data_IF_836301524448
#
_entry.id   IF_836301524448
#
_cell.length_a   1.000
_cell.length_b   1.000
_cell.length_c   1.000
_cell.angle_alpha   90.00
_cell.angle_beta   90.00
_cell.angle_gamma   90.00
#
_symmetry.space_group_name_H-M   'P 1'
#
loop_
_entity.id
_entity.type
_entity.pdbx_description
1 polymer ?
#
# COMPACT_ATOMS: atom_id res chain seq x y z
N UNK A 1 -7.48 10.47 28.74
CA UNK A 1 -7.57 9.50 27.40
C UNK A 1 -7.41 8.08 27.18
N UNK A 2 -6.08 7.89 28.02
CA UNK A 2 -5.43 6.10 27.45
C UNK A 2 -6.51 5.33 28.93
N UNK A 3 -6.74 5.97 29.55
CA UNK A 3 -7.67 5.42 30.69
C UNK A 3 -9.06 5.12 30.69
N UNK A 4 -9.60 5.73 29.37
CA UNK A 4 -10.92 5.84 28.62
C UNK A 4 -11.26 4.29 27.66
N UNK A 5 -10.22 4.22 26.88
CA UNK A 5 -9.52 3.74 26.36
C UNK A 5 -9.83 2.52 26.14
N UNK A 6 -8.57 1.99 27.25
CA UNK A 6 -8.63 0.72 27.74
C UNK A 6 -9.95 0.26 29.07
N UNK A 7 -10.61 1.16 29.23
CA UNK A 7 -11.98 0.81 29.94
C UNK A 7 -12.66 0.33 28.85
N UNK A 8 -12.98 0.97 27.54
CA UNK A 8 -13.88 0.54 26.52
C UNK A 8 -13.12 -1.00 25.72
N UNK A 9 -12.01 -1.20 26.12
CA UNK A 9 -10.80 -2.50 25.70
C UNK A 9 -11.80 -3.68 26.44
N UNK A 10 -11.31 -3.46 27.92
CA UNK A 10 -12.71 -4.73 28.60
C UNK A 10 -13.52 -4.87 28.56
N UNK A 11 -14.57 -3.29 28.47
CA UNK A 11 -15.89 -3.68 28.55
C UNK A 11 -16.68 -4.18 26.67
N UNK A 12 -15.68 -4.15 26.02
CA UNK A 12 -16.11 -4.47 24.80
C UNK A 12 -16.66 -6.51 24.82
N UNK A 13 -17.38 -6.00 24.21
CA UNK A 13 -18.34 -7.53 24.22
C UNK A 13 -16.64 -8.64 23.21
N UNK A 14 -16.17 -8.18 22.19
CA UNK A 14 -15.45 -8.56 21.38
C UNK A 14 -14.19 -7.67 20.95
N UNK A 15 -12.91 -7.70 20.89
CA UNK A 15 -12.26 -6.60 20.23
C UNK A 15 -11.43 -7.47 19.10
N UNK A 16 -12.12 -6.72 17.87
CA UNK A 16 -11.15 -7.46 16.51
C UNK A 16 -9.71 -6.90 16.27
N UNK A 17 -8.68 -7.81 15.52
CA UNK A 17 -7.37 -7.68 16.01
C UNK A 17 -7.16 -7.94 14.17
N UNK A 18 -6.62 -7.25 13.60
CA UNK A 18 -6.43 -7.50 11.99
C UNK A 18 -5.07 -8.18 12.04
N UNK A 19 -4.29 -7.71 12.94
CA UNK A 19 -2.78 -8.25 13.08
C UNK A 19 -2.43 -8.93 13.93
N UNK A 20 -1.45 -9.71 14.19
CA UNK A 20 -1.07 -10.59 15.22
C UNK A 20 -0.64 -9.29 16.52
N UNK A 21 0.46 -8.00 15.98
CA UNK A 21 0.64 -6.84 16.72
C UNK A 21 -0.53 -6.46 17.65
N UNK A 22 -1.67 -6.53 16.95
CA UNK A 22 -2.79 -6.10 17.76
C UNK A 22 -3.11 -6.64 18.41
N UNK A 23 -3.32 -7.69 18.42
CA UNK A 23 -3.28 -9.13 19.68
C UNK A 23 -2.79 -9.01 20.72
N UNK A 24 -1.41 -9.05 20.50
CA UNK A 24 -0.44 -8.73 21.31
C UNK A 24 -0.28 -7.89 22.45
N UNK A 25 -1.13 -6.51 21.82
CA UNK A 25 -0.59 -5.02 22.15
C UNK A 25 -2.16 -4.55 22.98
N UNK A 26 -3.22 -5.56 23.01
CA UNK A 26 -4.31 -5.41 23.84
C UNK A 26 -4.33 -6.48 24.71
N UNK A 27 -3.69 -7.92 24.97
CA UNK A 27 -3.99 -8.50 25.55
C UNK A 27 -2.42 -8.25 26.68
N UNK A 28 -1.56 -7.84 26.20
CA UNK A 28 -0.41 -6.99 27.35
C UNK A 28 -1.48 -5.93 28.03
N UNK A 29 -1.79 -4.79 27.46
CA UNK A 29 -2.98 -3.82 28.26
C UNK A 29 -3.89 -4.67 29.20
N UNK A 30 -4.75 -5.38 28.70
CA UNK A 30 -5.75 -5.95 29.40
C UNK A 30 -6.12 -7.57 28.95
N UNK A 31 -5.35 -8.37 29.87
CA UNK A 31 -5.20 -9.44 29.85
C UNK A 31 -6.12 -10.50 29.73
N UNK A 32 -7.17 -9.65 30.68
CA UNK A 32 -8.77 -10.49 30.21
C UNK A 32 -9.57 -10.14 28.81
N UNK A 33 -9.39 -9.05 28.31
CA UNK A 33 -9.93 -9.04 27.18
C UNK A 33 -10.28 -9.92 26.33
N UNK A 34 -11.58 -9.93 25.28
CA UNK A 34 -11.79 -11.16 24.42
C UNK A 34 -11.81 -9.92 23.50
N UNK A 35 -10.79 -11.00 22.61
CA UNK A 35 -10.08 -11.09 21.36
C UNK A 35 -10.37 -11.97 20.21
N UNK A 36 -10.49 -11.85 19.01
CA UNK A 36 -10.49 -12.35 18.08
C UNK A 36 -9.01 -11.76 16.94
N UNK A 37 -9.06 -12.83 16.03
CA UNK A 37 -8.11 -12.32 14.71
C UNK A 37 -9.41 -12.30 13.96
N UNK A 38 -9.38 -11.09 13.10
CA UNK A 38 -10.00 -10.75 11.41
C UNK A 38 -9.26 -9.69 11.10
N UNK A 39 -8.84 -10.88 10.06
CA UNK A 39 -7.82 -10.59 8.68
C UNK A 39 -8.06 -9.81 8.19
N UNK A 40 -7.72 -8.87 7.69
CA UNK A 40 -8.38 -7.97 6.71
C UNK A 40 -8.75 -8.73 5.36
N UNK A 41 -10.00 -8.14 4.75
CA UNK A 41 -10.29 -9.16 3.63
C UNK A 41 -11.12 -7.78 2.21
N UNK A 42 -10.84 -8.44 1.21
CA UNK A 42 -11.80 -6.85 0.37
C UNK A 42 -12.91 -7.76 -0.46
N UNK A 43 -13.06 -6.80 -0.99
CA UNK A 43 -14.18 -7.31 -2.56
C UNK A 43 -13.64 -7.78 -3.42
N UNK A 44 -13.59 -8.74 -3.90
CA UNK A 44 -13.04 -9.02 -5.05
C UNK A 44 -13.35 -8.85 -6.49
N UNK A 45 -14.73 -8.77 -6.41
CA UNK A 45 -15.89 -8.70 -7.78
C UNK A 45 -14.51 -7.59 -8.96
N UNK A 46 -14.53 -6.29 -7.65
CA UNK A 46 -14.01 -5.56 -9.46
C UNK A 46 -12.03 -6.12 -9.69
N UNK A 47 -11.99 -7.40 -9.30
CA UNK A 47 -10.71 -7.74 -9.19
C UNK A 47 -10.93 -9.42 -9.87
N UNK A 48 -11.68 -9.46 -10.72
CA UNK A 48 -11.90 -10.80 -10.78
C UNK A 48 -11.77 -10.52 -12.52
N UNK A 49 -11.57 -9.96 -12.97
CA UNK A 49 -10.76 -9.95 -14.49
C UNK A 49 -9.71 -10.59 -14.60
N UNK A 50 -9.75 -11.35 -16.11
CA UNK A 50 -8.50 -11.94 -16.74
C UNK A 50 -7.44 -10.72 -16.72
N UNK A 51 -6.09 -11.88 -16.00
CA UNK A 51 -4.59 -10.84 -16.47
C UNK A 51 -4.22 -10.61 -17.55
N UNK A 52 -3.84 -9.13 -17.77
CA UNK A 52 -3.40 -9.11 -19.30
C UNK A 52 -1.41 -8.73 -18.86
N UNK A 53 -1.27 -9.14 -18.41
CA UNK A 53 0.28 -8.50 -17.88
C UNK A 53 1.12 -8.51 -19.29
N UNK A 54 1.51 -7.10 -19.37
CA UNK A 54 2.64 -6.27 -20.07
C UNK A 54 4.10 -6.55 -19.58
N UNK A 55 4.54 -7.03 -20.68
CA UNK A 55 6.22 -7.44 -19.74
C UNK A 55 6.84 -6.05 -19.96
N UNK A 56 7.56 -5.81 -18.39
CA UNK A 56 8.20 -5.00 -17.81
C UNK A 56 7.54 -3.84 -16.98
N UNK A 57 6.21 -4.22 -17.10
CA UNK A 57 5.24 -2.89 -16.63
C UNK A 57 5.06 -3.20 -14.86
N UNK A 58 5.89 -2.31 -14.15
CA UNK A 58 5.93 -2.22 -12.81
C UNK A 58 4.08 -1.71 -12.26
N UNK A 59 4.09 -1.53 -11.34
CA UNK A 59 2.56 -0.52 -10.98
C UNK A 59 2.37 -0.74 -9.53
N UNK A 60 2.40 0.61 -8.96
CA UNK A 60 2.49 1.43 -7.52
C UNK A 60 0.97 1.37 -7.15
N UNK A 61 0.32 1.09 -6.87
CA UNK A 61 -1.09 1.78 -5.52
C UNK A 61 -1.18 2.38 -4.43
N UNK A 62 -0.50 3.48 -4.18
CA UNK A 62 -0.30 4.07 -3.01
C UNK A 62 -0.83 5.61 -2.47
N UNK A 63 -1.33 6.07 -1.16
CA UNK A 63 -1.47 6.83 -1.23
C UNK A 63 -0.31 8.23 -0.77
N UNK A 64 0.22 8.96 -1.14
CA UNK A 64 1.49 10.21 -1.24
C UNK A 64 1.09 10.79 0.19
N UNK A 65 2.10 10.58 1.19
CA UNK A 65 1.92 11.01 2.28
C UNK A 65 2.91 10.78 3.40
N UNK A 66 3.18 11.45 4.10
CA UNK A 66 4.53 11.27 5.60
C UNK A 66 4.66 10.08 5.87
N UNK A 67 5.52 9.75 6.36
CA UNK A 67 6.23 8.72 7.33
C UNK A 67 6.25 7.88 6.73
N UNK A 68 5.63 6.03 6.69
CA UNK A 68 6.40 5.03 6.01
C UNK A 68 6.10 5.00 4.76
N UNK A 69 4.72 5.85 4.12
CA UNK A 69 4.22 5.94 2.71
C UNK A 69 5.56 6.73 1.64
N UNK A 70 5.94 7.95 2.15
CA UNK A 70 7.03 8.30 1.83
C UNK A 70 8.12 7.56 1.75
N UNK A 71 8.67 7.16 3.10
CA UNK A 71 9.83 6.07 3.20
C UNK A 71 9.64 4.91 2.10
N UNK A 72 8.50 4.28 1.84
CA UNK A 72 8.42 3.42 0.76
C UNK A 72 8.65 3.62 -0.89
N UNK A 73 8.06 4.91 -1.23
CA UNK A 73 8.30 5.74 -2.44
C UNK A 73 10.13 5.48 -2.52
N UNK A 74 11.07 6.33 -1.52
CA UNK A 74 11.90 6.30 -1.34
C UNK A 74 13.03 5.08 -1.68
N UNK A 75 12.60 4.07 -1.10
CA UNK A 75 13.35 2.95 -1.36
C UNK A 75 12.61 2.34 -2.73
N UNK A 76 11.50 2.57 -3.56
CA UNK A 76 11.27 2.13 -4.36
C UNK A 76 12.26 2.86 -5.73
N UNK A 77 12.26 4.32 -5.30
CA UNK A 77 13.03 5.06 -6.43
C UNK A 77 14.48 4.75 -6.57
N UNK A 78 14.86 4.61 -4.99
CA UNK A 78 16.52 3.91 -5.00
C UNK A 78 16.42 2.23 -5.45
N UNK A 79 15.54 1.47 -5.02
CA UNK A 79 15.49 0.09 -5.98
C UNK A 79 15.49 -0.27 -7.73
N UNK A 80 14.68 1.58 -8.25
CA UNK A 80 14.60 1.06 -9.73
C UNK A 80 16.26 1.77 -10.40
N UNK A 81 16.75 3.16 -9.40
CA UNK A 81 17.95 3.32 -9.66
C UNK A 81 19.27 2.19 -10.10
N UNK A 82 18.78 0.45 -9.16
CA UNK A 82 19.98 -0.55 -9.62
C UNK A 82 19.60 -0.83 -10.56
N UNK A 83 18.48 -1.01 -11.39
CA UNK A 83 17.73 -1.38 -12.70
C UNK A 83 18.82 -1.36 -13.47
N UNK A 84 19.30 -2.85 -14.75
CA UNK A 84 20.29 -2.15 -15.60
C UNK A 84 19.40 -1.47 -16.88
N UNK A 85 20.49 -0.46 -17.77
CA UNK A 85 19.55 0.70 -18.44
C UNK A 85 18.82 -0.22 -19.76
N UNK A 86 19.44 -1.23 -19.98
CA UNK A 86 18.77 -2.09 -21.27
C UNK A 86 17.25 -2.55 -20.80
N UNK A 87 17.50 -2.65 -19.43
CA UNK A 87 16.05 -3.61 -19.34
C UNK A 87 14.68 -2.83 -19.57
N UNK A 88 13.63 -3.07 -20.16
CA UNK A 88 12.46 -2.22 -20.55
C UNK A 88 11.72 -2.02 -19.69
N UNK A 89 11.61 -1.57 -18.84
CA UNK A 89 10.57 -1.38 -17.69
C UNK A 89 10.14 -0.23 -17.68
N UNK A 90 8.90 -0.35 -17.64
CA UNK A 90 8.46 1.11 -16.51
C UNK A 90 7.31 0.60 -15.50
N UNK A 91 7.52 2.18 -14.96
CA UNK A 91 5.85 2.15 -13.58
C UNK A 91 4.87 2.99 -14.13
N UNK A 92 3.70 2.41 -13.23
CA UNK A 92 2.18 3.36 -13.16
C UNK A 92 2.85 3.72 -11.82
N UNK A 93 2.28 4.44 -11.48
CA UNK A 93 1.79 5.51 -10.46
C UNK A 93 0.61 5.47 -9.93
N UNK A 94 -0.42 4.96 -9.81
CA UNK A 94 -1.52 5.40 -9.00
C UNK A 94 -1.78 5.65 -7.54
N UNK A 95 -2.02 6.55 -7.17
CA UNK A 95 -1.99 7.46 -6.26
C UNK A 95 -2.04 8.99 -6.03
N UNK A 96 -2.50 9.59 -4.86
CA UNK A 96 -1.99 11.37 -4.80
C UNK A 96 -1.70 11.47 -3.22
N UNK A 97 -1.97 12.80 -3.20
CA UNK A 97 -1.75 13.50 -1.80
C UNK A 97 -1.07 14.18 -1.14
N UNK A 98 -0.61 15.06 0.03
CA UNK A 98 0.33 15.88 0.21
C UNK A 98 1.65 15.96 0.04
N UNK A 99 2.18 14.59 -0.04
CA UNK A 99 3.86 14.47 -0.48
C UNK A 99 3.67 14.49 -2.41
N UNK A 100 2.88 14.68 -3.04
CA UNK A 100 3.16 14.34 -4.26
C UNK A 100 4.22 14.56 -4.68
N UNK A 101 4.88 16.28 -4.81
CA UNK A 101 5.93 16.92 -5.13
C UNK A 101 6.57 16.06 -4.46
N UNK A 102 7.33 16.31 -2.94
CA UNK A 102 8.74 15.26 -2.62
C UNK A 102 8.39 13.58 -3.62
N UNK A 103 7.40 13.50 -3.63
CA UNK A 103 7.55 11.56 -4.15
C UNK A 103 7.77 12.13 -5.80
N UNK A 104 7.58 12.56 -6.53
CA UNK A 104 7.93 12.90 -7.76
C UNK A 104 9.00 13.16 -8.17
N UNK A 105 9.84 14.36 -7.13
CA UNK A 105 11.14 14.62 -7.06
C UNK A 105 11.91 13.26 -6.75
N UNK A 106 11.58 12.06 -6.07
CA UNK A 106 12.77 11.11 -6.26
C UNK A 106 13.10 10.33 -7.05
N UNK A 107 11.90 10.56 -8.14
CA UNK A 107 12.01 9.62 -9.60
C UNK A 107 12.73 10.57 -10.51
N UNK A 108 13.06 11.42 -10.31
CA UNK A 108 13.81 12.25 -10.93
C UNK A 108 14.86 12.68 -11.42
N UNK A 109 15.48 11.33 -11.01
CA UNK A 109 17.17 10.94 -11.69
C UNK A 109 16.85 9.48 -12.57
N UNK A 110 15.71 9.27 -12.97
CA UNK A 110 15.47 8.22 -13.84
C UNK A 110 15.52 8.50 -15.20
N UNK A 111 15.86 7.54 -15.80
CA UNK A 111 15.60 7.81 -17.50
C UNK A 111 14.04 8.13 -17.88
N UNK A 112 13.91 9.87 -18.63
CA UNK A 112 12.74 10.33 -19.24
C UNK A 112 12.10 9.11 -19.51
N UNK A 113 10.80 9.72 -19.47
CA UNK A 113 9.30 8.40 -20.20
C UNK A 113 9.30 7.29 -19.46
N UNK A 114 10.35 6.95 -17.85
CA UNK A 114 10.23 5.41 -17.52
C UNK A 114 8.66 4.97 -16.76
N UNK A 115 8.21 6.45 -16.14
CA UNK A 115 7.38 6.99 -14.83
C UNK A 115 5.63 7.76 -15.34
N UNK A 116 4.98 7.01 -15.35
CA UNK A 116 3.66 7.41 -15.90
C UNK A 116 2.93 7.57 -13.94
N UNK A 117 2.37 8.79 -13.91
CA UNK A 117 1.54 9.32 -13.18
C UNK A 117 0.30 9.59 -13.09
N UNK A 118 -0.83 8.22 -12.80
CA UNK A 118 -2.17 8.22 -12.89
C UNK A 118 -2.74 9.20 -11.94
N UNK A 119 -2.49 9.58 -10.71
CA UNK A 119 -3.25 10.48 -9.93
C UNK A 119 -4.12 9.16 -9.23
N UNK A 120 -4.70 10.05 -8.61
CA UNK A 120 -6.11 9.11 -8.08
C UNK A 120 -6.98 8.10 -8.45
N UNK A 121 -6.91 6.95 -8.49
CA UNK A 121 -7.87 5.95 -9.55
C UNK A 121 -9.49 5.64 -8.61
N UNK A 122 -10.21 5.48 -9.52
CA UNK A 122 -11.52 4.59 -8.89
C UNK A 122 -11.23 3.25 -8.86
N UNK A 123 -11.88 2.20 -8.26
CA UNK A 123 -11.52 0.66 -7.68
C UNK A 123 -11.35 -0.33 -8.68
N UNK A 124 -12.58 0.38 -10.28
CA UNK A 124 -12.31 -0.82 -11.07
C UNK A 124 -10.87 -0.01 -12.24
N UNK A 125 -10.45 0.81 -11.80
CA UNK A 125 -9.62 1.32 -12.60
C UNK A 125 -8.21 0.75 -11.91
N UNK A 126 -7.97 1.11 -10.30
CA UNK A 126 -6.66 0.11 -9.88
C UNK A 126 -6.74 -1.18 -10.51
N UNK A 127 -8.38 -2.16 -10.35
CA UNK A 127 -8.38 -3.48 -10.81
C UNK A 127 -7.56 -3.41 -11.97
N UNK A 128 -7.99 -2.66 -13.37
CA UNK A 128 -7.43 -2.61 -14.24
C UNK A 128 -5.97 -2.38 -14.56
N UNK A 129 -5.75 -1.46 -13.46
CA UNK A 129 -4.16 -1.26 -13.66
C UNK A 129 -3.35 -2.41 -13.21
N UNK A 130 -3.56 -2.72 -12.30
CA UNK A 130 -2.69 -4.15 -11.41
C UNK A 130 -3.51 -5.54 -12.60
N UNK A 131 -4.17 -5.75 -13.53
CA UNK A 131 -4.34 -6.87 -14.54
C UNK A 131 -3.01 -6.71 -15.09
N UNK A 132 -2.62 -5.83 -15.93
CA UNK A 132 -1.76 -5.24 -16.90
C UNK A 132 -0.08 -5.09 -16.02
N UNK A 133 0.28 -5.72 -13.96
CA UNK A 133 1.42 -5.51 -13.95
C UNK A 133 2.10 -7.17 -14.56
N UNK A 134 3.28 -6.92 -14.78
CA UNK A 134 4.13 -7.75 -14.38
C UNK A 134 5.43 -7.75 -13.99
N UNK A 135 5.71 -8.24 -13.22
CA UNK A 135 7.34 -8.67 -12.06
C UNK A 135 7.94 -10.03 -12.50
N UNK A 136 9.09 -9.73 -13.32
CA UNK A 136 9.64 -10.91 -13.64
C UNK A 136 10.92 -11.79 -12.93
#
# INVERSE_FOLDING_TARGET
MQALMLDMVKGAALNLCLTGRDRAGLLAAAPKARVARFPPFIDTSPFSRDPAPEPGHLVTVAMMRGGDKLQSYRLLAAALKLMPEGLPWRLSVAGDGPERAEVQALFAGLAPGRITWLGLLPREGVAELLSRAAVH
#
